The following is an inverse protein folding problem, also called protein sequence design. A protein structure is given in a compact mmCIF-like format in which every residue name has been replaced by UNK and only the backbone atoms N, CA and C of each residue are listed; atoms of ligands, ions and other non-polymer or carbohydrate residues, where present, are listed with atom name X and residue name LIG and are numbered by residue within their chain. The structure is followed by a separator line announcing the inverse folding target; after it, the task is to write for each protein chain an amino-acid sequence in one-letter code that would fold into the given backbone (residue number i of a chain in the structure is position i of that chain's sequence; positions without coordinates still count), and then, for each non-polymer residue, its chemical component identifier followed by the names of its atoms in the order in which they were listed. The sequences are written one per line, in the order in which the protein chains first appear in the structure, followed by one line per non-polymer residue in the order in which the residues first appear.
data_IF_887933018445
#
_entry.id   IF_887933018445
#
_cell.length_a   1.000
_cell.length_b   1.000
_cell.length_c   1.000
_cell.angle_alpha   90.00
_cell.angle_beta   90.00
_cell.angle_gamma   90.00
#
_symmetry.space_group_name_H-M   'P 1'
#
loop_
_entity.id
_entity.type
_entity.pdbx_description
1 polymer ?
#
# COMPACT_ATOMS: atom_id res chain seq x y z
N UNK A 1 -3.81 9.97 3.89
CA UNK A 1 -3.75 9.14 5.03
C UNK A 1 -5.17 9.47 6.44
N UNK A 2 -5.02 10.23 6.62
CA UNK A 2 -5.60 10.60 8.20
C UNK A 2 -7.30 10.43 7.70
N UNK A 3 -7.91 11.25 6.37
CA UNK A 3 -9.17 11.59 5.90
C UNK A 3 -9.74 9.95 5.84
N UNK A 4 -8.82 8.87 5.25
CA UNK A 4 -8.98 7.33 5.38
C UNK A 4 -9.34 6.84 6.25
N UNK A 5 -8.52 7.09 7.31
CA UNK A 5 -8.68 6.35 8.69
C UNK A 5 -10.03 7.39 9.42
N UNK A 6 -9.89 8.08 9.43
CA UNK A 6 -11.10 8.90 9.49
C UNK A 6 -12.68 8.18 9.20
N UNK A 7 -12.56 8.87 8.06
CA UNK A 7 -13.63 7.49 7.81
C UNK A 7 -14.28 6.06 7.78
N UNK A 8 -13.06 5.70 7.74
CA UNK A 8 -12.70 4.15 7.70
C UNK A 8 -13.52 4.20 9.15
N UNK A 9 -13.16 4.15 10.50
CA UNK A 9 -13.37 3.93 11.88
C UNK A 9 -14.68 4.82 12.41
N UNK A 10 -15.21 5.68 11.67
CA UNK A 10 -16.14 6.70 11.70
C UNK A 10 -15.57 7.76 13.23
N UNK A 11 -14.34 8.31 13.01
CA UNK A 11 -14.04 9.13 14.45
C UNK A 11 -15.18 10.24 14.01
N UNK A 12 -15.36 10.51 15.41
CA UNK A 12 -16.20 11.03 16.18
C UNK A 12 -15.77 12.91 15.82
N UNK A 13 -16.40 13.56 14.84
CA UNK A 13 -15.73 14.83 14.13
C UNK A 13 -15.94 16.13 15.66
N UNK A 14 -16.70 15.97 16.21
CA UNK A 14 -15.78 17.14 17.69
C UNK A 14 -14.97 16.62 18.58
N UNK A 15 -14.44 14.98 18.96
CA UNK A 15 -12.72 14.85 19.70
C UNK A 15 -12.52 15.08 18.21
N UNK A 16 -12.27 14.73 17.00
CA UNK A 16 -11.14 15.04 16.00
C UNK A 16 -11.19 16.64 15.71
N UNK A 17 -12.04 17.39 16.21
CA UNK A 17 -11.56 18.78 16.11
C UNK A 17 -10.72 18.88 17.53
N UNK A 18 -11.28 18.90 18.47
CA UNK A 18 -10.33 19.34 19.29
C UNK A 18 -8.80 18.64 18.99
N UNK A 19 -8.90 17.36 18.97
CA UNK A 19 -7.34 16.77 18.41
C UNK A 19 -6.92 18.00 17.49
N UNK A 20 -7.60 18.24 16.56
CA UNK A 20 -6.67 18.68 15.49
C UNK A 20 -6.04 20.16 15.67
N UNK A 21 -7.10 20.86 16.80
CA UNK A 21 -6.62 22.15 17.32
C UNK A 21 -5.16 22.19 17.95
N UNK A 22 -5.11 21.06 18.96
CA UNK A 22 -3.50 20.88 19.68
C UNK A 22 -2.48 20.66 18.71
N UNK A 23 -2.75 19.91 17.67
CA UNK A 23 -1.73 19.59 16.42
C UNK A 23 -1.38 20.61 15.71
N UNK A 24 -2.51 21.63 15.15
CA UNK A 24 -2.19 23.08 14.45
C UNK A 24 -3.22 23.85 14.52
N UNK A 25 -2.55 25.14 14.95
CA UNK A 25 -4.15 25.98 15.31
C UNK A 25 -4.11 26.41 13.78
N UNK A 26 -4.07 26.45 12.79
CA UNK A 26 -3.99 27.06 11.17
C UNK A 26 -5.00 25.77 10.58
N UNK A 27 -5.15 24.39 11.12
CA UNK A 27 -5.68 23.30 10.67
C UNK A 27 -7.60 23.41 11.31
N UNK A 28 -7.63 24.54 12.23
CA UNK A 28 -8.63 24.75 13.60
C UNK A 28 -9.49 25.68 12.31
N UNK A 29 -9.22 26.66 11.26
CA UNK A 29 -10.04 26.99 10.39
C UNK A 29 -10.85 26.77 9.47
N UNK A 30 -10.56 25.28 9.17
CA UNK A 30 -11.36 24.48 8.27
C UNK A 30 -12.85 23.71 9.29
N UNK A 31 -13.96 24.84 9.14
CA UNK A 31 -15.06 24.30 9.75
C UNK A 31 -15.44 22.93 9.49
N UNK A 32 -15.43 21.82 10.15
CA UNK A 32 -15.67 20.29 9.84
C UNK A 32 -17.08 20.76 9.52
N UNK A 33 -17.79 20.20 8.10
CA UNK A 33 -19.15 20.12 8.26
C UNK A 33 -19.56 19.02 8.87
N UNK A 34 -20.72 19.07 9.58
CA UNK A 34 -21.39 18.07 10.63
C UNK A 34 -21.83 17.62 8.74
N UNK A 35 -21.21 16.05 8.90
CA UNK A 35 -21.99 14.96 7.58
C UNK A 35 -20.67 14.27 6.54
N UNK A 36 -19.43 15.34 6.51
CA UNK A 36 -18.41 14.72 5.72
C UNK A 36 -17.07 15.64 6.29
N UNK A 37 -16.31 15.01 7.24
CA UNK A 37 -15.04 15.44 7.71
C UNK A 37 -13.68 15.21 6.80
N UNK A 38 -13.35 15.77 5.30
CA UNK A 38 -12.64 15.60 4.88
C UNK A 38 -11.73 16.57 5.22
N UNK A 39 -10.62 16.18 5.66
CA UNK A 39 -9.53 17.34 5.91
C UNK A 39 -9.44 17.83 4.77
N UNK A 40 -9.00 17.45 3.71
CA UNK A 40 -8.77 17.85 2.51
C UNK A 40 -9.51 19.00 1.97
N UNK A 41 -8.87 20.05 1.24
CA UNK A 41 -9.64 21.18 0.52
C UNK A 41 -10.22 20.27 -0.74
N UNK A 42 -10.89 21.00 -1.80
CA UNK A 42 -11.65 20.23 -2.77
C UNK A 42 -10.03 19.92 -4.11
N UNK A 43 -9.13 21.48 -3.41
CA UNK A 43 -7.80 20.88 -5.05
C UNK A 43 -7.22 19.35 -4.60
N UNK A 44 -6.96 19.83 -3.52
CA UNK A 44 -5.92 18.79 -2.27
C UNK A 44 -6.67 17.35 -3.11
N UNK A 45 -7.85 17.00 -2.92
CA UNK A 45 -8.90 16.10 -3.13
C UNK A 45 -9.13 15.65 -4.38
N UNK A 46 -8.93 16.84 -5.30
CA UNK A 46 -8.81 16.50 -6.92
C UNK A 46 -7.71 15.54 -7.16
N UNK A 47 -6.57 16.23 -6.82
CA UNK A 47 -4.84 16.08 -7.10
C UNK A 47 -4.96 14.71 -6.44
N UNK A 48 -4.98 14.22 -5.11
CA UNK A 48 -5.27 13.09 -4.60
C UNK A 48 -5.63 11.96 -5.80
N UNK A 49 -7.16 12.33 -5.93
CA UNK A 49 -7.97 11.49 -6.28
C UNK A 49 -7.34 10.85 -8.52
N UNK A 50 -6.31 12.14 -9.12
CA UNK A 50 -5.45 12.11 -9.78
C UNK A 50 -4.50 10.69 -9.53
N UNK A 51 -3.98 10.92 -8.90
CA UNK A 51 -2.76 10.23 -8.44
C UNK A 51 -3.47 8.73 -7.95
N UNK A 52 -4.80 8.88 -7.59
CA UNK A 52 -5.16 7.21 -6.97
C UNK A 52 -5.31 6.46 -8.28
N UNK A 53 -5.69 7.23 -9.42
CA UNK A 53 -6.26 6.31 -11.01
C UNK A 53 -5.00 6.44 -11.25
N UNK A 54 -3.80 7.06 -11.26
CA UNK A 54 -2.42 6.68 -11.76
C UNK A 54 -2.02 5.30 -11.23
N UNK A 55 -1.90 5.52 -9.52
CA UNK A 55 -1.73 4.21 -9.03
C UNK A 55 -2.36 2.45 -9.70
N UNK A 56 -4.02 3.22 -9.77
CA UNK A 56 -4.50 2.09 -9.71
C UNK A 56 -4.26 1.45 -11.43
N UNK A 57 -4.20 2.47 -12.63
CA UNK A 57 -3.16 1.87 -13.71
C UNK A 57 -2.30 1.22 -14.16
N UNK A 58 -0.84 1.52 -12.51
CA UNK A 58 -0.12 1.32 -13.05
C UNK A 58 -0.21 -0.39 -11.92
N UNK A 59 -1.16 -0.37 -11.23
CA UNK A 59 -1.22 -2.02 -10.57
C UNK A 59 -1.83 -2.45 -11.41
N UNK A 60 -2.53 -2.52 -12.08
CA UNK A 60 -3.69 -2.96 -13.28
C UNK A 60 -2.51 -3.43 -14.19
N UNK A 61 -1.55 -2.87 -14.61
CA UNK A 61 -0.61 -3.42 -15.93
C UNK A 61 0.25 -4.12 -15.12
N UNK A 62 0.37 -4.16 -13.58
CA UNK A 62 1.53 -4.88 -13.41
C UNK A 62 0.81 -6.21 -12.64
N UNK A 63 -0.49 -6.50 -12.59
CA UNK A 63 -1.48 -7.42 -12.44
C UNK A 63 -2.09 -8.26 -14.16
N UNK A 64 -1.05 -8.04 -14.86
CA UNK A 64 -1.06 -7.96 -16.45
C UNK A 64 0.05 -8.43 -16.69
N UNK A 65 0.61 -8.70 -16.08
CA UNK A 65 2.32 -8.78 -16.10
C UNK A 65 2.98 -7.76 -17.11
N UNK A 66 2.19 -6.46 -17.33
CA UNK A 66 3.13 -5.62 -17.97
C UNK A 66 4.22 -4.64 -17.61
N UNK A 67 4.56 -5.14 -16.83
CA UNK A 67 5.35 -4.49 -15.72
C UNK A 67 6.54 -3.33 -16.75
N UNK A 68 7.27 -3.84 -18.05
CA UNK A 68 7.93 -2.87 -18.51
C UNK A 68 7.03 -1.94 -19.39
N UNK A 69 5.99 -1.72 -19.14
CA UNK A 69 4.82 -0.60 -19.84
C UNK A 69 4.48 0.36 -18.57
N UNK A 70 5.03 0.92 -17.31
CA UNK A 70 4.77 1.99 -16.83
C UNK A 70 5.12 3.15 -17.65
N UNK A 71 4.62 3.86 -17.72
CA UNK A 71 5.58 5.29 -18.40
C UNK A 71 6.52 5.70 -17.20
N UNK A 72 7.39 6.40 -17.64
CA UNK A 72 8.31 7.28 -17.13
C UNK A 72 7.69 8.38 -16.54
N UNK A 73 7.20 8.96 -16.76
CA UNK A 73 6.52 10.14 -16.41
C UNK A 73 5.27 9.99 -14.89
N UNK A 74 4.77 8.53 -15.21
CA UNK A 74 4.11 7.87 -14.22
C UNK A 74 4.52 7.31 -12.94
N UNK A 75 5.58 6.85 -13.04
CA UNK A 75 6.50 6.54 -12.57
C UNK A 75 7.24 7.39 -11.23
N UNK A 76 7.38 8.66 -12.31
CA UNK A 76 8.69 9.36 -11.61
C UNK A 76 7.39 10.33 -11.02
N UNK A 77 6.33 10.45 -11.13
CA UNK A 77 4.83 11.21 -10.27
C UNK A 77 4.75 10.00 -9.35
N UNK A 78 4.35 8.72 -9.01
CA UNK A 78 3.92 7.97 -8.34
C UNK A 78 5.40 7.89 -7.34
N UNK A 79 6.66 7.75 -7.48
CA UNK A 79 7.99 8.06 -6.56
C UNK A 79 8.00 9.36 -5.52
N UNK A 80 7.57 10.20 -6.55
CA UNK A 80 8.02 11.79 -6.06
C UNK A 80 7.09 12.30 -4.70
N UNK A 81 5.48 11.81 -5.29
CA UNK A 81 4.73 12.41 -4.73
C UNK A 81 3.30 11.42 -3.36
N UNK A 82 3.94 10.06 -3.63
CA UNK A 82 3.28 8.99 -2.82
C UNK A 82 4.76 7.96 -2.25
N UNK A 83 5.61 7.61 -2.70
CA UNK A 83 6.73 6.73 -1.88
C UNK A 83 7.62 7.50 -1.38
N UNK A 84 8.27 8.33 -1.49
CA UNK A 84 9.02 9.51 -1.24
C UNK A 84 8.65 10.00 -0.07
N UNK A 85 7.18 10.48 -0.07
CA UNK A 85 6.29 11.13 1.29
C UNK A 85 5.97 10.13 2.15
N UNK A 86 5.59 8.89 1.85
CA UNK A 86 5.51 7.88 3.14
C UNK A 86 6.52 6.84 3.56
N UNK A 87 8.19 7.04 2.64
CA UNK A 87 9.05 6.80 3.39
C UNK A 87 9.38 7.76 4.54
N UNK A 88 9.11 9.02 4.00
CA UNK A 88 9.58 10.53 5.16
C UNK A 88 8.95 9.99 6.30
N UNK A 89 7.37 9.93 6.35
CA UNK A 89 6.58 9.66 7.52
C UNK A 89 6.85 8.15 8.28
N UNK A 90 7.65 7.62 7.45
CA UNK A 90 8.33 6.07 8.22
C UNK A 90 6.93 5.14 7.85
N UNK A 91 5.90 5.80 6.85
CA UNK A 91 4.61 4.53 6.00
C UNK A 91 5.44 3.70 5.59
N UNK A 92 4.98 2.73 5.34
CA UNK A 92 5.27 1.63 4.16
C UNK A 92 4.68 1.59 2.83
N UNK A 93 4.99 1.76 1.78
CA UNK A 93 4.73 2.38 0.23
C UNK A 93 3.91 1.73 -0.04
N UNK A 94 3.76 0.49 0.23
CA UNK A 94 2.69 -0.93 -0.43
C UNK A 94 1.35 -0.62 0.56
N UNK A 95 1.62 -0.32 1.50
CA UNK A 95 0.38 0.25 2.31
C UNK A 95 -0.12 1.48 2.19
N UNK A 96 0.64 2.22 1.39
CA UNK A 96 -0.39 3.45 0.92
C UNK A 96 -0.96 3.74 0.01
N UNK A 97 -0.27 2.44 -1.14
CA UNK A 97 -0.78 2.12 -2.29
C UNK A 97 -2.43 1.49 -2.13
N UNK A 98 -2.75 0.36 -1.25
CA UNK A 98 -3.53 0.19 -0.50
C UNK A 98 -5.14 0.86 0.21
N UNK A 99 -4.09 1.96 0.58
CA UNK A 99 -5.19 2.98 1.11
C UNK A 99 -5.82 3.86 -0.06
N UNK A 100 -4.59 3.97 -1.02
CA UNK A 100 -5.02 5.01 -2.01
C UNK A 100 -5.81 3.91 -3.27
N UNK A 101 -5.75 2.95 -3.42
CA UNK A 101 -6.44 2.23 -3.86
C UNK A 101 -7.73 2.02 -3.37
N UNK A 102 -7.93 1.71 -1.74
CA UNK A 102 -9.47 1.78 -1.29
C UNK A 102 -10.38 3.41 -1.41
N UNK A 103 -9.21 4.72 -1.40
CA UNK A 103 -10.01 5.48 -1.45
C UNK A 103 -10.43 5.69 -2.76
N UNK A 104 -9.87 5.04 -4.17
CA UNK A 104 -10.81 5.45 -5.10
C UNK A 104 -12.36 4.85 -5.87
N UNK A 105 -12.68 3.12 -4.65
CA UNK A 105 -13.12 2.97 -4.45
C UNK A 105 -14.48 3.26 -3.85
N UNK A 106 -14.45 4.17 -2.50
CA UNK A 106 -15.10 4.43 -1.46
C UNK A 106 -15.55 5.95 -1.46
N UNK A 107 -14.71 6.90 -2.18
CA UNK A 107 -14.33 8.43 -1.91
C UNK A 107 -15.46 9.25 -0.89
N UNK A 108 -14.80 8.38 0.51
CA UNK A 108 -15.23 8.68 1.49
C UNK A 108 -17.34 8.93 1.33
N UNK A 109 -17.54 8.37 0.55
CA UNK A 109 -18.91 8.27 0.53
C UNK A 109 -19.57 6.90 1.59
N UNK A 110 -20.25 7.56 2.84
CA UNK A 110 -21.23 6.63 3.59
C UNK A 110 -21.81 5.74 2.87
N UNK A 111 -22.10 5.82 2.19
CA UNK A 111 -22.98 4.24 1.10
C UNK A 111 -21.71 3.35 0.83
N UNK A 112 -20.53 3.62 0.74
CA UNK A 112 -19.06 3.08 0.35
C UNK A 112 -18.28 2.78 1.68
N UNK A 113 -18.33 2.95 2.54
CA UNK A 113 -17.73 2.58 3.82
C UNK A 113 -17.19 1.07 4.22
N UNK A 114 -18.34 0.78 4.16
CA UNK A 114 -17.85 -0.94 4.25
C UNK A 114 -16.70 -1.01 2.62
N UNK A 115 -16.27 -0.55 2.10
CA UNK A 115 -15.20 -0.42 0.90
C UNK A 115 -13.64 -0.49 1.02
N UNK A 116 -14.00 0.28 2.52
CA UNK A 116 -12.24 0.55 3.16
C UNK A 116 -11.84 0.08 3.63
N UNK A 117 -12.67 -1.47 3.63
CA UNK A 117 -12.12 -2.71 4.67
C UNK A 117 -11.28 -3.58 3.57
N UNK A 118 -10.18 -4.06 3.60
CA UNK A 118 -9.50 -4.83 2.62
C UNK A 118 -10.07 -6.06 2.41
N UNK A 119 -10.60 -6.70 3.55
CA UNK A 119 -11.71 -8.00 3.17
C UNK A 119 -13.02 -7.64 2.28
N UNK A 120 -13.65 -6.83 2.09
CA UNK A 120 -14.37 -6.33 1.28
C UNK A 120 -13.95 -6.32 -0.48
N UNK A 121 -12.77 -6.06 -0.63
CA UNK A 121 -11.92 -5.87 -2.16
C UNK A 121 -11.38 -6.59 -2.38
N UNK A 122 -11.75 -8.06 -1.87
CA UNK A 122 -11.22 -9.27 -2.15
C UNK A 122 -12.75 -9.66 -2.67
N UNK A 123 -13.92 -9.41 -2.48
CA UNK A 123 -14.86 -9.67 -2.94
C UNK A 123 -15.43 -9.23 -4.62
N UNK A 124 -15.21 -8.41 -5.22
CA UNK A 124 -15.12 -7.88 -6.44
C UNK A 124 -14.30 -8.46 -7.53
N UNK A 125 -12.89 -8.87 -7.77
CA UNK A 125 -12.24 -9.15 -8.72
C UNK A 125 -11.70 -10.74 -8.46
N UNK A 126 -12.02 -11.63 -7.51
CA UNK A 126 -11.12 -12.64 -7.04
C UNK A 126 -12.48 -13.57 -6.91
N UNK A 127 -13.59 -13.51 -7.22
CA UNK A 127 -14.72 -14.08 -6.74
C UNK A 127 -14.83 -15.62 -7.12
N UNK A 128 -13.42 -15.73 -8.38
CA UNK A 128 -13.59 -17.27 -8.54
C UNK A 128 -12.98 -18.70 -7.55
N UNK A 129 -11.92 -18.20 -6.71
CA UNK A 129 -11.24 -18.61 -6.23
C UNK A 129 -11.36 -19.07 -4.52
N UNK A 130 -11.61 -18.19 -3.97
CA UNK A 130 -11.42 -17.71 -2.83
C UNK A 130 -12.66 -18.20 -1.71
N UNK A 131 -13.82 -18.25 -2.26
CA UNK A 131 -15.47 -18.47 -1.88
C UNK A 131 -15.74 -20.04 -1.64
N UNK A 132 -14.54 -21.06 -1.41
CA UNK A 132 -14.18 -22.28 -0.51
C UNK A 132 -13.90 -22.63 0.83
N UNK A 133 -13.39 -20.83 1.02
CA UNK A 133 -12.57 -20.89 2.40
C UNK A 133 -13.44 -19.92 3.64
N UNK A 134 -14.35 -20.39 4.25
CA UNK A 134 -14.80 -19.88 5.34
C UNK A 134 -14.87 -18.43 5.97
N UNK A 135 -15.60 -18.11 6.44
CA UNK A 135 -16.05 -17.07 7.58
C UNK A 135 -14.63 -16.39 8.17
N UNK A 136 -13.08 -17.62 8.42
CA UNK A 136 -12.33 -17.03 9.30
C UNK A 136 -11.03 -16.32 8.39
N UNK A 137 -11.19 -16.37 6.82
CA UNK A 137 -10.58 -15.91 6.17
C UNK A 137 -10.67 -13.91 6.13
N UNK A 138 -11.81 -13.75 6.24
CA UNK A 138 -12.25 -12.34 5.99
C UNK A 138 -12.07 -11.73 7.40
N UNK A 139 -12.19 -12.34 9.00
CA UNK A 139 -11.83 -12.41 10.05
C UNK A 139 -10.20 -11.85 10.25
N UNK A 140 -9.82 -12.51 9.81
CA UNK A 140 -8.09 -12.61 9.48
C UNK A 140 -7.54 -11.17 8.57
N UNK A 141 -7.55 -11.01 7.70
CA UNK A 141 -7.88 -9.98 6.94
C UNK A 141 -8.05 -8.70 7.36
N UNK A 142 -9.42 -8.33 8.47
CA UNK A 142 -9.74 -7.31 8.50
C UNK A 142 -8.62 -7.37 10.56
N UNK A 143 -8.13 -8.46 10.94
CA UNK A 143 -7.18 -7.87 12.09
C UNK A 143 -6.17 -7.68 11.37
N UNK A 144 -5.38 -7.97 10.11
CA UNK A 144 -4.15 -7.71 9.85
C UNK A 144 -4.71 -6.25 9.30
N UNK A 145 -5.33 -6.03 8.62
CA UNK A 145 -5.87 -4.24 8.28
C UNK A 145 -5.59 -3.30 9.71
N UNK A 146 -6.49 -3.71 10.98
CA UNK A 146 -6.89 -3.10 12.07
C UNK A 146 -5.14 -2.67 12.06
N UNK A 147 -4.25 -3.52 12.40
CA UNK A 147 -2.46 -3.72 13.04
C UNK A 147 -2.06 -3.28 11.81
N UNK A 148 -2.51 -3.30 10.63
CA UNK A 148 -1.67 -2.03 9.75
C UNK A 148 -1.84 -0.51 10.25
N UNK A 149 -3.49 -0.28 10.40
CA UNK A 149 -3.64 0.68 10.69
C UNK A 149 -3.26 1.39 11.83
N UNK A 150 -3.15 0.49 13.15
CA UNK A 150 -2.60 1.01 13.88
C UNK A 150 -1.13 0.98 14.24
N UNK A 151 0.03 0.29 13.34
CA UNK A 151 0.84 0.47 13.41
C UNK A 151 1.82 1.83 12.27
N UNK A 152 0.48 1.93 11.41
CA UNK A 152 0.57 3.40 10.60
C UNK A 152 0.19 5.20 11.71
N UNK A 153 -0.62 4.84 12.38
CA UNK A 153 -1.15 5.86 13.12
C UNK A 153 -0.29 5.62 14.37
N UNK A 154 0.61 4.57 14.88
CA UNK A 154 1.61 5.11 15.89
C UNK A 154 3.14 5.58 15.00
N UNK A 155 3.57 5.35 14.08
CA UNK A 155 4.29 5.56 13.00
C UNK A 155 3.91 7.20 12.88
N UNK A 156 3.18 7.85 11.84
CA UNK A 156 2.71 9.08 12.19
C UNK A 156 2.51 10.32 13.56
N UNK A 157 2.57 9.03 14.33
CA UNK A 157 2.76 9.72 16.02
C UNK A 157 3.86 10.54 16.42
N UNK A 158 4.99 10.39 15.63
CA UNK A 158 6.22 11.26 15.40
C UNK A 158 6.23 12.54 14.53
N UNK A 159 4.82 12.76 13.54
CA UNK A 159 4.42 13.93 12.87
C UNK A 159 3.14 14.86 13.67
N UNK A 160 2.54 14.09 14.00
CA UNK A 160 1.42 14.53 15.04
C UNK A 160 1.76 14.68 16.38
N UNK A 161 0.13 15.14 16.75
CA UNK A 161 0.40 15.55 18.53
C UNK A 161 -0.37 14.15 18.81
N UNK A 162 0.18 13.77 20.08
CA UNK A 162 -0.67 12.60 20.78
C UNK A 162 -2.03 12.64 21.27
N UNK A 163 -2.65 13.33 21.01
CA UNK A 163 -4.38 13.14 21.68
C UNK A 163 -4.72 12.99 20.02
N UNK A 164 -4.22 13.36 19.15
CA UNK A 164 -4.68 12.72 17.35
C UNK A 164 -4.69 11.28 17.10
N UNK A 165 -3.40 10.84 18.17
CA UNK A 165 -2.78 9.48 17.63
C UNK A 165 -3.67 8.60 18.49
N UNK A 166 -4.17 9.29 20.25
CA UNK A 166 -5.10 8.11 20.73
C UNK A 166 -6.07 8.28 20.16
N UNK A 167 -6.81 9.36 19.11
CA UNK A 167 -8.15 8.98 18.93
C UNK A 167 -8.37 8.15 17.95
N UNK A 168 -7.71 8.35 16.81
CA UNK A 168 -7.38 7.08 15.83
C UNK A 168 -7.10 5.63 16.59
N UNK A 169 -6.58 5.12 17.61
CA UNK A 169 -5.70 4.29 17.95
C UNK A 169 -7.19 3.83 19.31
N UNK A 170 -7.69 4.54 19.42
CA UNK A 170 -8.97 4.32 20.12
C UNK A 170 -10.24 3.75 19.13
N UNK A 171 -10.37 4.77 17.93
CA UNK A 171 -11.74 4.28 17.33
C UNK A 171 -11.13 2.95 16.76
N UNK A 172 -10.03 2.75 16.13
CA UNK A 172 -9.35 1.26 15.65
C UNK A 172 -9.60 0.33 16.83
N UNK A 173 -9.34 0.38 17.89
CA UNK A 173 -9.58 -0.35 18.83
C UNK A 173 -11.33 -0.50 19.17
N UNK A 174 -12.14 0.23 18.92
CA UNK A 174 -13.44 0.08 19.24
C UNK A 174 -14.35 -0.74 18.03
N UNK A 175 -13.49 -0.31 16.79
CA UNK A 175 -13.49 -1.17 15.23
C UNK A 175 -13.58 -2.82 15.65
N UNK A 176 -12.28 -2.80 16.37
CA UNK A 176 -11.64 -4.29 16.39
C UNK A 176 -12.76 -4.88 17.67
N UNK A 177 -13.14 -4.63 18.90
CA UNK A 177 -13.83 -5.50 19.82
C UNK A 177 -14.97 -5.43 19.07
N UNK A 178 -15.46 -4.27 18.27
CA UNK A 178 -17.19 -4.62 17.45
C UNK A 178 -17.13 -5.49 16.27
N UNK A 179 -16.23 -5.74 15.54
CA UNK A 179 -16.31 -6.02 14.16
C UNK A 179 -15.29 -7.24 13.65
N UNK A 180 -14.30 -7.44 14.43
CA UNK A 180 -13.05 -8.44 14.80
C UNK A 180 -13.45 -9.29 15.77
N UNK A 181 -14.01 -10.33 15.41
CA UNK A 181 -13.64 -11.96 15.85
C UNK A 181 -12.79 -12.37 16.45
N UNK A 182 -11.98 -12.28 14.76
CA UNK A 182 -10.90 -12.94 15.64
C UNK A 182 -9.68 -12.07 15.96
N UNK A 183 -9.75 -10.92 16.52
CA UNK A 183 -9.03 -10.20 17.26
C UNK A 183 -7.69 -9.88 16.19
N UNK A 184 -6.91 -8.60 16.26
CA UNK A 184 -5.85 -7.99 16.08
C UNK A 184 -4.19 -8.86 16.95
N UNK A 185 -4.67 -9.59 18.31
CA UNK A 185 -3.98 -10.15 19.21
C UNK A 185 -3.26 -11.41 18.56
N UNK A 186 -4.47 -12.33 17.85
CA UNK A 186 -4.33 -13.65 16.77
C UNK A 186 -3.37 -13.30 15.56
N UNK A 187 -2.66 -11.90 14.69
CA UNK A 187 -1.90 -11.76 13.83
C UNK A 187 -0.30 -11.35 14.40
N UNK A 188 0.41 -11.61 13.78
CA UNK A 188 1.84 -10.88 14.36
C UNK A 188 1.98 -9.36 13.77
N UNK A 189 2.64 -8.15 14.20
CA UNK A 189 2.83 -7.04 14.53
C UNK A 189 3.62 -6.57 13.04
N UNK A 190 2.76 -6.89 11.89
CA UNK A 190 3.87 -6.36 10.71
C UNK A 190 2.65 -5.30 9.85
N UNK A 191 2.98 -5.24 9.37
CA UNK A 191 2.53 -3.61 8.32
C UNK A 191 1.96 -5.04 7.12
N UNK A 192 0.74 -5.25 6.68
CA UNK A 192 0.31 -6.49 5.58
C UNK A 192 -0.03 -5.05 4.32
N UNK A 193 0.68 -5.76 3.04
CA UNK A 193 -0.05 -4.83 1.92
C UNK A 193 -0.21 -6.21 0.82
N UNK A 194 -1.34 -5.81 0.03
CA UNK A 194 -1.15 -7.36 -1.04
C UNK A 194 -0.19 -7.28 -1.99
N UNK A 195 -0.03 -8.82 -2.91
CA UNK A 195 1.19 -8.73 -3.89
C UNK A 195 1.33 -7.65 -4.95
N UNK A 196 0.28 -7.10 -5.29
CA UNK A 196 0.02 -6.34 -6.71
C UNK A 196 0.79 -4.49 -6.08
N UNK A 197 0.17 -3.93 -5.23
CA UNK A 197 0.84 -2.99 -4.44
C UNK A 197 2.51 -3.46 -4.24
N UNK A 198 2.76 -4.38 -3.34
CA UNK A 198 4.08 -4.84 -3.11
C UNK A 198 4.76 -4.82 -4.26
N UNK A 199 4.48 -5.97 -5.18
CA UNK A 199 4.93 -6.07 -6.83
C UNK A 199 5.38 -4.58 -7.26
N UNK A 200 4.12 -3.51 -7.28
CA UNK A 200 4.49 -1.81 -7.65
C UNK A 200 5.87 -1.54 -7.03
N UNK A 201 5.86 -1.62 -5.51
CA UNK A 201 7.15 -0.69 -5.23
C UNK A 201 8.07 -1.32 -5.19
N UNK A 202 8.15 -2.62 -5.70
CA UNK A 202 9.24 -3.47 -6.18
C UNK A 202 9.99 -2.91 -7.52
N UNK A 203 8.96 -3.34 -8.35
CA UNK A 203 9.03 -2.38 -9.49
C UNK A 203 9.75 -1.14 -9.46
N UNK A 204 8.91 0.07 -9.20
CA UNK A 204 9.71 1.61 -9.11
C UNK A 204 10.99 1.76 -7.96
N UNK A 205 11.72 1.23 -7.07
CA UNK A 205 12.71 0.86 -6.87
C UNK A 205 13.86 0.29 -7.48
N UNK A 206 13.42 -0.63 -8.29
CA UNK A 206 14.32 -1.13 -9.89
C UNK A 206 14.66 0.23 -10.11
N UNK A 207 13.66 1.03 -10.80
CA UNK A 207 13.46 1.64 -11.71
C UNK A 207 14.56 2.75 -10.95
N UNK A 208 14.49 3.31 -9.80
CA UNK A 208 15.26 4.32 -9.24
C UNK A 208 16.80 3.76 -9.11
N UNK A 209 17.29 2.59 -9.08
CA UNK A 209 18.49 2.05 -8.99
C UNK A 209 19.26 2.32 -10.74
N UNK A 210 18.10 1.96 -11.97
CA UNK A 210 18.81 1.77 -13.04
C UNK A 210 19.35 3.60 -13.35
N UNK A 211 18.07 4.06 -13.34
CA UNK A 211 18.31 5.90 -13.32
C UNK A 211 19.80 6.81 -12.59
N UNK A 212 19.66 5.62 -11.40
CA UNK A 212 21.08 6.08 -10.34
C UNK A 212 22.39 6.01 -11.05
N UNK A 213 22.68 5.07 -12.08
CA UNK A 213 23.82 4.60 -12.62
C UNK A 213 23.98 5.82 -13.75
N UNK A 214 25.18 6.09 -13.57
CA UNK A 214 25.58 6.81 -14.56
C UNK A 214 25.71 6.08 -15.83
N UNK A 215 25.01 6.67 -17.50
CA UNK A 215 25.14 6.55 -18.50
C UNK A 215 26.57 6.90 -18.36
N UNK A 216 27.61 5.73 -18.61
CA UNK A 216 28.78 6.62 -19.44
C UNK A 216 28.39 7.22 -20.95
N UNK A 217 28.69 8.69 -20.25
CA UNK A 217 28.65 9.54 -21.40
C UNK A 217 29.22 9.06 -22.65
N UNK A 218 28.59 9.15 -23.79
CA UNK A 218 29.16 8.50 -25.17
C UNK A 218 30.37 9.00 -25.28
N UNK A 219 31.49 8.21 -24.92
CA UNK A 219 32.62 8.24 -25.27
C UNK A 219 32.85 8.77 -27.15
N UNK A 220 33.15 9.80 -27.31
CA UNK A 220 33.51 10.33 -28.69
C UNK A 220 34.45 9.72 -29.20
N UNK A 221 34.56 7.95 -29.47
CA UNK A 221 35.12 7.61 -30.28
C UNK A 221 35.02 8.12 -31.80
N UNK A 222 35.74 9.05 -32.33
CA UNK A 222 36.22 9.31 -33.22
C UNK A 222 36.44 7.84 -34.42
N UNK A 223 35.68 7.26 -34.92
CA UNK A 223 35.79 6.56 -35.93
C UNK A 223 35.92 7.72 -37.41
N UNK A 224 36.91 7.93 -38.18
CA UNK A 224 36.71 8.22 -39.18
C UNK A 224 35.90 7.77 -40.25
N UNK A 225 34.99 8.35 -40.43
CA UNK A 225 34.36 7.67 -41.96
C UNK A 225 34.66 7.03 -43.32
N UNK A 226 34.94 5.89 -43.55
CA UNK A 226 35.40 5.08 -44.33
C UNK A 226 33.75 4.75 -44.86
N UNK A 227 33.83 4.65 -46.14
CA UNK A 227 32.71 3.92 -46.95
C UNK A 227 33.22 2.71 -47.38
N UNK A 228 31.86 1.20 -47.25
CA UNK A 228 31.98 0.25 -48.18
C UNK A 228 31.05 -0.89 -47.67
N UNK A 229 30.17 -0.96 -48.37
CA UNK A 229 29.79 -2.07 -48.82
C UNK A 229 28.70 -3.28 -47.79
N UNK A 230 27.83 -3.74 -47.83
CA UNK A 230 26.95 -4.84 -48.11
C UNK A 230 27.99 -6.00 -47.49
N UNK A 231 27.30 -6.28 -46.58
CA UNK A 231 27.02 -8.11 -46.50
C UNK A 231 26.06 -8.48 -45.51
N UNK A 232 24.67 -8.70 -45.88
CA UNK A 232 24.01 -9.79 -45.68
C UNK A 232 24.39 -11.47 -45.36
N UNK A 233 24.21 -11.26 -44.04
CA UNK A 233 24.35 -12.98 -43.12
C UNK A 233 23.22 -13.18 -42.15
N UNK A 234 21.97 -14.30 -42.75
CA UNK A 234 21.88 -15.33 -42.51
C UNK A 234 21.40 -15.74 -41.60
N UNK A 235 20.20 -16.21 -41.25
CA UNK A 235 19.58 -17.46 -40.51
C UNK A 235 19.88 -17.75 -38.62
N UNK A 236 19.33 -18.53 -37.95
CA UNK A 236 19.08 -18.28 -36.67
C UNK A 236 19.64 -20.14 -35.63
N UNK A 237 18.72 -20.25 -35.12
CA UNK A 237 18.51 -19.77 -33.35
C UNK A 237 18.88 -21.02 -32.49
N UNK A 238 18.97 -20.49 -31.46
CA UNK A 238 19.36 -21.98 -30.53
C UNK A 238 18.52 -21.32 -29.11
N UNK A 239 17.78 -22.18 -28.50
CA UNK A 239 17.12 -23.05 -27.34
C UNK A 239 18.34 -23.33 -26.34
N UNK A 240 17.57 -22.79 -24.97
CA UNK A 240 18.32 -23.72 -23.94
C UNK A 240 17.51 -23.58 -22.87
N UNK A 241 16.71 -24.72 -22.34
CA UNK A 241 16.12 -24.79 -21.38
C UNK A 241 17.36 -25.24 -20.09
N UNK A 242 16.97 -24.41 -19.18
CA UNK A 242 17.93 -25.39 -17.76
C UNK A 242 16.98 -25.31 -17.09
N UNK A 243 15.98 -26.58 -16.32
CA UNK A 243 15.46 -26.77 -15.47
C UNK A 243 16.45 -27.25 -14.03
N UNK A 244 16.21 -26.20 -13.19
CA UNK A 244 17.01 -26.84 -11.59
C UNK A 244 15.60 -26.28 -10.55
N UNK A 245 15.70 -27.60 -9.94
CA UNK A 245 14.71 -28.20 -8.70
C UNK A 245 14.85 -27.64 -7.72
N UNK A 246 13.77 -26.97 -7.04
CA UNK A 246 13.90 -26.90 -5.28
C UNK A 246 14.34 -27.81 -4.24
N UNK A 247 15.00 -26.97 -3.84
CA UNK A 247 15.47 -27.75 -2.11
C UNK A 247 14.93 -27.11 -1.12
N UNK A 248 14.12 -27.43 -0.89
CA UNK A 248 13.56 -27.72 1.11
C UNK A 248 14.40 -27.62 2.03
N UNK A 249 14.55 -26.74 2.78
CA UNK A 249 15.44 -26.75 4.00
C UNK A 249 14.44 -26.48 5.02
N UNK A 250 13.48 -27.72 5.38
CA UNK A 250 12.86 -27.22 6.69
C UNK A 250 13.84 -27.44 7.95
N UNK A 251 13.58 -26.80 8.78
CA UNK A 251 14.63 -26.86 9.74
C UNK A 251 13.68 -27.21 11.21
N UNK A 252 13.38 -28.65 12.18
CA UNK A 252 12.36 -28.91 12.93
C UNK A 252 13.02 -28.26 14.08
N UNK A 253 12.13 -27.14 14.73
CA UNK A 253 12.88 -27.58 16.44
C UNK A 253 11.54 -27.56 17.03
N UNK A 254 11.61 -28.22 18.22
CA UNK A 254 10.10 -29.28 18.65
C UNK A 254 9.71 -28.57 19.68
N UNK A 255 8.47 -28.48 20.14
CA UNK A 255 7.79 -28.58 21.00
C UNK A 255 8.32 -29.15 22.48
N UNK A 256 8.56 -28.39 23.31
CA UNK A 256 8.31 -28.93 24.52
C UNK A 256 7.52 -28.50 25.71
N UNK A 257 6.27 -29.07 25.40
CA UNK A 257 5.04 -28.42 26.53
C UNK A 257 5.30 -28.99 27.27
N UNK A 258 5.41 -28.40 29.07
CA UNK A 258 5.48 -28.46 30.06
C UNK A 258 4.05 -28.98 31.00
N UNK A 259 3.97 -30.71 30.87
CA UNK A 259 2.92 -31.14 31.30
C UNK A 259 2.62 -30.73 32.89
N UNK A 260 1.07 -30.23 33.15
CA UNK A 260 0.77 -29.94 34.68
C UNK A 260 0.50 -31.44 35.11
N UNK A 261 0.63 -31.78 36.23
CA UNK A 261 0.38 -32.75 37.20
C UNK A 261 -0.93 -32.55 37.42
N UNK A 262 -2.09 -33.35 37.18
CA UNK A 262 -2.87 -33.45 37.82
C UNK A 262 -3.36 -34.24 39.32
N UNK A 263 -3.54 -34.16 40.02
CA UNK A 263 -4.46 -33.64 41.13
C UNK A 263 -4.39 -32.62 42.30
#
# INVERSE_FOLDING_TARGET
LLDILIFTYDVDGLRLHEALTECSPSMHTRKLPTGHASLLTPQEWYTLMAYTEVIHKACTRISENQHSLLEDDDAASIISYIIQPARHLGIEPAYMFEQLLALRLHRCQAQNRKKTLLYTRSTSTWRGLLDKMGIGKEQKMLAYQLVSDDIAVAQLGTHTCERLRLLLGQAIKQHNHKYCKYGMGNVARHVHAGPIPTALVDELAWGEVQTKVPRPAPTDFLIPRSNAYNYSNRYPPRSRSVSSMSALRRIDERDEVPVRPQS
#
